data_IF_596267265736
#
_entry.id   IF_596267265736
#
_cell.length_a   1.000
_cell.length_b   1.000
_cell.length_c   1.000
_cell.angle_alpha   90.00
_cell.angle_beta   90.00
_cell.angle_gamma   90.00
#
_symmetry.space_group_name_H-M   'P 1'
#
loop_
_entity.id
_entity.type
_entity.pdbx_description
1 polymer ?
#
# COMPACT_ATOMS: atom_id res chain seq x y z
N UNK A 1 3.68 -18.39 4.17
CA UNK A 1 3.61 -17.90 3.02
C UNK A 1 2.51 -16.99 2.57
N UNK A 2 1.34 -18.44 2.38
CA UNK A 2 -0.08 -17.61 2.51
C UNK A 2 -0.34 -16.15 3.57
N UNK A 3 0.36 -16.39 5.08
CA UNK A 3 0.54 -15.47 6.03
C UNK A 3 0.62 -13.88 5.10
N UNK A 4 1.71 -13.79 5.03
CA UNK A 4 2.35 -12.65 4.00
C UNK A 4 1.16 -12.34 2.60
N UNK A 5 1.03 -13.11 2.11
CA UNK A 5 -0.02 -12.73 0.87
C UNK A 5 -1.35 -11.95 2.01
N UNK A 6 -1.97 -12.31 2.86
CA UNK A 6 -3.05 -12.19 3.85
C UNK A 6 -3.10 -10.87 4.65
N UNK A 7 -1.79 -10.72 5.27
CA UNK A 7 -0.95 -9.43 5.68
C UNK A 7 -1.26 -8.38 4.59
N UNK A 8 -0.62 -8.60 3.28
CA UNK A 8 -0.83 -7.79 2.29
C UNK A 8 -2.23 -7.31 1.75
N UNK A 9 -2.96 -8.46 1.56
CA UNK A 9 -4.97 -7.99 1.27
C UNK A 9 -5.04 -7.64 2.14
N UNK A 10 -4.71 -7.47 4.07
CA UNK A 10 -5.36 -6.57 4.88
C UNK A 10 -4.93 -5.01 5.10
N UNK A 11 -3.46 -4.84 4.21
CA UNK A 11 -3.23 -4.13 4.10
C UNK A 11 -3.62 -3.15 3.35
N UNK A 12 -3.76 -3.43 1.82
CA UNK A 12 -4.13 -2.88 0.77
C UNK A 12 -5.73 -2.29 1.09
N UNK A 13 -6.36 -3.13 1.65
CA UNK A 13 -7.91 -2.86 2.61
C UNK A 13 -7.84 -1.23 3.40
N UNK A 14 -6.97 -1.28 3.61
CA UNK A 14 -6.43 -0.48 4.77
C UNK A 14 -6.09 0.96 4.26
N UNK A 15 -5.41 1.09 3.21
CA UNK A 15 -4.90 1.98 1.86
C UNK A 15 -6.04 2.32 1.34
N UNK A 16 -7.27 1.55 0.71
CA UNK A 16 -8.11 2.03 -0.02
C UNK A 16 -9.52 2.58 1.16
N UNK A 17 -9.46 2.06 2.21
CA UNK A 17 -10.08 3.01 3.46
C UNK A 17 -9.32 4.45 3.78
N UNK A 18 -8.44 4.19 3.47
CA UNK A 18 -7.87 5.86 3.83
C UNK A 18 -8.28 7.13 3.67
N UNK A 19 -8.51 8.00 4.42
CA UNK A 19 -9.17 9.34 4.12
C UNK A 19 -8.17 10.45 4.13
N UNK A 20 -6.49 10.01 4.65
CA UNK A 20 -5.87 11.31 4.46
C UNK A 20 -4.72 10.40 4.80
N UNK A 21 -3.74 10.69 4.14
CA UNK A 21 -1.99 10.23 4.29
C UNK A 21 -1.53 10.65 5.97
N UNK A 22 -0.93 9.68 6.41
CA UNK A 22 -0.54 9.65 8.17
C UNK A 22 0.99 10.52 7.50
N UNK A 23 1.19 11.38 9.05
CA UNK A 23 2.52 11.66 8.58
C UNK A 23 3.12 12.32 7.63
N UNK A 24 2.19 13.12 6.61
CA UNK A 24 2.13 13.93 5.84
C UNK A 24 2.33 15.82 6.11
N UNK A 25 3.77 15.60 7.03
CA UNK A 25 4.29 16.94 7.32
C UNK A 25 5.82 16.60 7.61
N UNK A 26 5.95 18.18 7.53
CA UNK A 26 7.79 18.21 8.22
C UNK A 26 8.70 17.52 8.92
N UNK A 27 8.00 17.22 10.19
CA UNK A 27 8.74 16.49 11.13
C UNK A 27 9.11 15.34 10.65
N UNK A 28 7.76 14.74 10.87
CA UNK A 28 8.54 12.73 10.25
C UNK A 28 8.86 12.25 8.87
N UNK A 29 8.01 13.21 7.67
CA UNK A 29 8.28 13.42 6.17
C UNK A 29 9.33 14.37 5.47
N UNK A 30 10.78 13.84 5.64
CA UNK A 30 11.34 15.05 4.60
C UNK A 30 10.70 15.45 3.43
N UNK A 31 10.01 14.84 2.84
CA UNK A 31 9.16 15.14 1.04
C UNK A 31 7.84 15.38 1.63
N UNK A 32 7.32 15.57 2.62
CA UNK A 32 6.30 15.32 2.54
C UNK A 32 4.96 16.43 1.71
N UNK A 33 5.64 16.80 0.32
CA UNK A 33 5.11 17.59 -0.60
C UNK A 33 4.55 16.49 -1.63
N UNK A 34 5.25 15.46 -1.59
CA UNK A 34 5.14 14.24 -2.22
C UNK A 34 4.18 13.15 -2.06
N UNK A 35 2.76 13.52 -2.12
CA UNK A 35 1.70 12.28 -1.58
C UNK A 35 0.78 12.30 -2.48
N UNK A 36 0.59 11.65 -3.10
CA UNK A 36 -0.95 11.18 -3.86
C UNK A 36 -1.55 10.09 -2.69
N UNK A 37 -2.67 10.34 -2.17
CA UNK A 37 -3.72 9.36 -1.49
C UNK A 37 -4.16 8.78 -2.44
N UNK A 38 -5.24 9.49 -3.84
CA UNK A 38 -5.30 8.49 -4.56
C UNK A 38 -4.90 8.22 -5.39
N UNK A 39 -3.70 8.02 -5.99
CA UNK A 39 -2.53 7.33 -6.87
C UNK A 39 -2.12 5.65 -5.88
N UNK A 40 -2.25 6.38 -4.92
CA UNK A 40 -1.71 5.26 -3.77
C UNK A 40 -3.43 4.14 -4.02
N UNK A 41 -4.71 4.81 -3.61
CA UNK A 41 -5.81 3.80 -3.83
C UNK A 41 -5.89 2.89 -5.11
N UNK A 42 -5.82 3.63 -6.25
CA UNK A 42 -5.76 3.22 -7.57
C UNK A 42 -4.91 1.70 -7.99
N UNK A 43 -3.35 2.15 -7.62
CA UNK A 43 -2.77 0.78 -7.18
C UNK A 43 -3.22 -0.04 -6.57
N UNK A 44 -4.27 0.16 -5.11
CA UNK A 44 -4.02 -0.89 -4.03
C UNK A 44 -5.23 -1.05 -4.93
N UNK A 45 -6.53 -0.83 -5.27
CA UNK A 45 -7.25 -1.32 -6.14
C UNK A 45 -6.79 -2.27 -7.45
N UNK A 46 -6.46 -2.17 -8.19
CA UNK A 46 -5.67 -2.58 -9.23
C UNK A 46 -5.01 -4.11 -8.12
N UNK A 47 -4.15 -4.20 -7.66
CA UNK A 47 -3.35 -5.33 -7.44
C UNK A 47 -4.53 -5.68 -6.24
N UNK A 48 -5.61 -5.39 -5.58
CA UNK A 48 -6.33 -6.40 -5.21
C UNK A 48 -7.66 -7.06 -6.39
N UNK A 49 -7.40 -6.35 -7.41
CA UNK A 49 -8.43 -6.78 -8.75
C UNK A 49 -7.97 -7.96 -9.56
N UNK A 50 -6.48 -7.43 -9.45
CA UNK A 50 -5.28 -9.08 -10.47
C UNK A 50 -5.24 -9.65 -9.49
N UNK A 51 -5.29 -9.95 -7.77
CA UNK A 51 -4.66 -10.97 -7.31
C UNK A 51 -2.88 -10.84 -7.45
N UNK A 52 -2.89 -11.67 -5.84
CA UNK A 52 -1.39 -11.16 -5.27
C UNK A 52 -0.34 -12.40 -5.64
N UNK A 53 0.20 -12.62 -5.94
CA UNK A 53 1.66 -13.46 -6.74
C UNK A 53 2.69 -13.26 -5.28
N UNK A 54 3.24 -14.43 -4.71
CA UNK A 54 4.45 -14.69 -3.86
C UNK A 54 5.50 -15.26 -5.17
N UNK A 55 6.88 -14.32 -5.19
CA UNK A 55 7.82 -15.14 -6.21
C UNK A 55 8.86 -15.68 -4.97
N UNK A 56 8.98 -16.98 -5.39
CA UNK A 56 9.80 -17.85 -4.61
C UNK A 56 11.56 -17.27 -5.16
N UNK A 57 12.28 -16.78 -4.84
CA UNK A 57 13.66 -16.36 -5.68
C UNK A 57 14.54 -17.48 -4.80
N UNK A 58 14.95 -18.44 -5.61
CA UNK A 58 15.77 -19.35 -4.79
C UNK A 58 16.96 -18.50 -4.80
N UNK A 59 18.01 -18.04 -3.99
CA UNK A 59 19.32 -17.96 -4.05
C UNK A 59 20.57 -19.35 -3.97
#
# INVERSE_FOLDING_TARGET
>A
MNEIKEAVKTFLKRVLESEKVSAANKIPCKNFRDHSLEGAKEVAKKVSDEGILILEIIS
#
